data_IF_379500061088
#
_entry.id   IF_379500061088
#
_cell.length_a   1.000
_cell.length_b   1.000
_cell.length_c   1.000
_cell.angle_alpha   90.00
_cell.angle_beta   90.00
_cell.angle_gamma   90.00
#
_symmetry.space_group_name_H-M   'P 1'
#
loop_
_entity.id
_entity.type
_entity.pdbx_description
1 polymer ?
#
# COMPACT_ATOMS: atom_id res chain seq x y z
N UNK A 1 -34.26 -7.13 -12.99
CA UNK A 1 -32.91 -6.01 -13.01
C UNK A 1 -31.98 -6.73 -12.43
N UNK A 2 -30.92 -7.21 -13.01
CA UNK A 2 -29.73 -7.67 -12.43
C UNK A 2 -28.14 -6.97 -11.81
N UNK A 3 -28.45 -6.29 -10.58
CA UNK A 3 -27.24 -5.86 -10.17
C UNK A 3 -26.50 -6.69 -9.55
N UNK A 4 -25.58 -7.19 -10.89
CA UNK A 4 -24.71 -7.42 -10.21
C UNK A 4 -22.89 -6.90 -10.66
N UNK A 5 -22.90 -5.99 -9.77
CA UNK A 5 -21.99 -5.62 -9.05
C UNK A 5 -20.83 -5.72 -9.77
N UNK A 6 -20.63 -4.36 -10.44
CA UNK A 6 -19.66 -3.83 -11.34
C UNK A 6 -18.78 -3.30 -10.41
N UNK A 7 -17.96 -4.62 -9.71
CA UNK A 7 -16.60 -4.56 -8.59
C UNK A 7 -15.59 -3.76 -9.52
N UNK A 8 -14.91 -2.91 -9.34
CA UNK A 8 -14.29 -2.08 -9.91
C UNK A 8 -13.19 -2.81 -9.84
N UNK A 9 -12.54 -3.26 -10.85
CA UNK A 9 -11.47 -3.59 -11.54
C UNK A 9 -10.66 -3.55 -11.09
N UNK A 10 -9.87 -4.16 -9.95
CA UNK A 10 -8.47 -3.63 -9.18
C UNK A 10 -7.48 -3.45 -10.01
N UNK A 11 -7.14 -2.50 -10.17
CA UNK A 11 -6.12 -2.10 -11.85
C UNK A 11 -5.05 -3.15 -11.46
N UNK A 12 -4.55 -3.96 -12.19
CA UNK A 12 -3.81 -4.99 -12.32
C UNK A 12 -1.95 -4.43 -11.37
N UNK A 13 -2.06 -5.24 -9.79
CA UNK A 13 -0.81 -4.18 -9.18
C UNK A 13 0.62 -4.67 -10.40
N UNK A 14 1.09 -3.16 -10.26
CA UNK A 14 2.27 -3.01 -11.49
C UNK A 14 3.68 -4.06 -11.11
N UNK A 15 3.25 -4.53 -9.55
CA UNK A 15 4.34 -5.05 -8.90
C UNK A 15 3.61 -6.33 -8.02
N UNK A 16 4.47 -7.05 -8.24
CA UNK A 16 4.73 -8.59 -7.05
C UNK A 16 5.82 -8.44 -6.22
N UNK A 17 5.85 -8.92 -4.86
CA UNK A 17 6.96 -9.02 -3.66
C UNK A 17 7.75 -10.51 -4.41
N UNK A 18 8.93 -10.22 -4.63
CA UNK A 18 9.82 -11.48 -5.21
C UNK A 18 9.53 -11.97 -6.64
N UNK A 19 8.50 -11.09 -7.50
CA UNK A 19 8.99 -11.07 -8.92
C UNK A 19 9.82 -11.35 -9.45
N UNK A 20 10.25 -11.79 -10.25
CA UNK A 20 11.63 -11.94 -11.76
C UNK A 20 12.22 -10.87 -12.03
N UNK A 21 13.01 -10.33 -11.82
CA UNK A 21 13.96 -9.10 -12.25
C UNK A 21 14.95 -9.55 -13.50
N UNK A 22 15.35 -10.92 -13.86
CA UNK A 22 16.12 -11.28 -14.81
C UNK A 22 16.06 -10.03 -16.22
N UNK A 23 14.85 -10.08 -16.92
CA UNK A 23 14.65 -9.15 -18.06
C UNK A 23 14.38 -7.54 -17.33
N UNK A 24 14.52 -7.12 -16.63
CA UNK A 24 14.89 -5.55 -16.00
C UNK A 24 16.12 -5.10 -16.41
N UNK A 25 15.99 -3.90 -16.67
CA UNK A 25 17.48 -3.38 -16.91
C UNK A 25 17.76 -2.53 -15.73
N UNK A 26 18.68 -1.91 -15.65
CA UNK A 26 19.22 -1.12 -14.26
C UNK A 26 18.33 0.12 -13.91
N UNK A 27 17.86 1.04 -15.31
CA UNK A 27 17.35 1.71 -15.11
C UNK A 27 15.72 1.91 -14.45
N UNK A 28 14.95 0.49 -15.14
CA UNK A 28 13.95 -0.08 -14.63
C UNK A 28 13.76 -0.39 -13.17
N UNK A 29 15.38 -1.19 -12.49
CA UNK A 29 15.14 -1.66 -11.16
C UNK A 29 15.44 -0.15 -10.27
N UNK A 30 16.14 1.07 -10.80
CA UNK A 30 15.62 1.99 -9.90
C UNK A 30 14.46 3.00 -9.81
N UNK A 31 13.64 2.79 -11.07
CA UNK A 31 12.83 3.20 -10.95
C UNK A 31 11.78 2.49 -10.34
N UNK A 32 11.23 1.46 -9.88
CA UNK A 32 10.94 0.65 -9.29
C UNK A 32 11.10 0.52 -7.84
N UNK A 33 12.60 1.07 -7.23
CA UNK A 33 13.26 1.08 -6.41
C UNK A 33 12.50 2.35 -5.54
N UNK A 34 12.49 3.66 -6.38
CA UNK A 34 11.70 4.58 -5.39
C UNK A 34 10.26 4.58 -5.86
N UNK A 35 9.48 4.12 -6.93
CA UNK A 35 8.11 3.60 -6.33
C UNK A 35 7.86 2.90 -5.09
N UNK A 36 8.62 1.95 -5.06
CA UNK A 36 8.45 1.13 -3.82
C UNK A 36 9.03 2.03 -2.29
N UNK A 37 10.29 2.72 -2.48
CA UNK A 37 10.19 3.78 -1.34
C UNK A 37 8.98 4.56 -1.08
N UNK A 38 8.58 5.15 -1.95
CA UNK A 38 7.12 6.37 -2.14
C UNK A 38 6.16 5.44 -1.39
N UNK A 39 6.13 4.27 -1.65
CA UNK A 39 4.64 3.34 -1.17
C UNK A 39 4.92 2.90 0.43
N UNK A 40 6.45 2.80 0.61
CA UNK A 40 6.54 2.15 2.39
C UNK A 40 6.26 3.85 2.71
N UNK A 41 6.85 5.23 2.44
CA UNK A 41 6.52 6.04 3.14
C UNK A 41 4.95 6.59 3.09
N UNK A 42 4.41 6.56 2.14
CA UNK A 42 2.74 6.17 2.29
C UNK A 42 1.94 5.60 3.65
N UNK A 43 2.42 3.94 3.45
CA UNK A 43 2.12 3.01 4.78
C UNK A 43 2.33 3.20 6.00
N UNK A 44 3.82 3.95 6.32
CA UNK A 44 4.22 4.55 7.34
C UNK A 44 3.21 5.45 7.69
N UNK A 45 2.92 6.36 7.40
CA UNK A 45 2.28 7.79 7.14
C UNK A 45 0.63 7.01 7.78
N UNK A 46 0.12 6.17 7.12
CA UNK A 46 -0.75 5.69 7.38
C UNK A 46 -1.09 5.06 8.86
N UNK A 47 -0.38 4.41 9.11
CA UNK A 47 0.18 3.32 10.23
C UNK A 47 0.31 4.33 11.59
N UNK A 48 1.42 5.16 11.37
CA UNK A 48 1.63 6.44 12.62
C UNK A 48 -0.09 7.09 12.50
N UNK A 49 -0.71 6.91 11.56
CA UNK A 49 -2.31 7.56 11.71
C UNK A 49 -3.01 7.20 12.88
N UNK A 50 -3.44 5.44 11.90
CA UNK A 50 -4.15 4.46 12.84
C UNK A 50 -3.54 4.51 14.41
N UNK A 51 -2.24 4.17 14.73
CA UNK A 51 -1.88 3.96 16.22
C UNK A 51 -1.64 5.53 17.42
N UNK A 52 -1.95 6.75 16.93
CA UNK A 52 -2.51 7.94 17.34
C UNK A 52 -4.05 7.78 17.62
N UNK A 53 -4.98 7.34 16.46
CA UNK A 53 -5.80 7.00 16.73
C UNK A 53 -6.67 5.98 17.85
N UNK A 54 -5.72 4.86 17.95
CA UNK A 54 -6.15 3.69 18.71
C UNK A 54 -5.64 4.02 19.96
N UNK A 55 -4.03 4.95 20.22
CA UNK A 55 -3.85 5.27 21.46
C UNK A 55 -4.67 6.58 22.38
N UNK A 56 -5.60 7.37 21.46
CA UNK A 56 -6.18 8.07 22.14
C UNK A 56 -7.85 7.62 22.30
N UNK A 57 -8.45 6.69 21.58
CA UNK A 57 -9.33 5.72 21.84
C UNK A 57 -9.12 4.52 23.51
N UNK A 58 -8.03 4.80 23.18
CA UNK A 58 -7.64 3.38 24.60
C UNK A 58 -7.32 4.59 26.21
N UNK A 59 -6.93 5.77 26.09
CA UNK A 59 -6.94 6.87 26.89
C UNK A 59 -8.46 7.42 27.19
N UNK A 60 -9.24 7.33 26.13
CA UNK A 60 -10.99 7.40 26.47
C UNK A 60 -11.54 6.49 27.31
N UNK A 61 -11.02 5.34 26.53
CA UNK A 61 -11.72 3.80 27.62
C UNK A 61 -10.98 3.50 29.05
N UNK A 62 -9.98 3.96 29.12
CA UNK A 62 -9.22 3.81 30.48
C UNK A 62 -9.46 4.63 31.56
N UNK A 63 -10.89 5.44 31.99
CA UNK A 63 -11.14 6.52 32.98
C UNK A 63 -12.31 5.71 33.37
#
# INVERSE_FOLDING_TARGET
MALFDDEPKKKPTAYVVGQDLSLMSVAELRQRIDELKAEIGRLETELKSKDATKSAAEALFRR
#
